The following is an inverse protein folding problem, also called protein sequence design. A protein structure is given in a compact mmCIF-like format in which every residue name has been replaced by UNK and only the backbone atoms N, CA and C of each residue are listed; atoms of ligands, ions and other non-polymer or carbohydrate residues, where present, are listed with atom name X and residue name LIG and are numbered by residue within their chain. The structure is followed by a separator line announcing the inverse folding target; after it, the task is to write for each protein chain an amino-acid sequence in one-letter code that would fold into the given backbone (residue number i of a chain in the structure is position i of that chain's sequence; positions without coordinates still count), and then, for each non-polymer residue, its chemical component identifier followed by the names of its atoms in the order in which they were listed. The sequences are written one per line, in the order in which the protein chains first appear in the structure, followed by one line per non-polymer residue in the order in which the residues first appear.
data_IF_850426605610
#
_entry.id   IF_850426605610
#
_cell.length_a   1.000
_cell.length_b   1.000
_cell.length_c   1.000
_cell.angle_alpha   90.00
_cell.angle_beta   90.00
_cell.angle_gamma   90.00
#
_symmetry.space_group_name_H-M   'P 1'
#
loop_
_entity.id
_entity.type
_entity.pdbx_description
1 polymer ?
#
# COMPACT_ATOMS: atom_id res chain seq x y z
N UNK A 1 6.85 26.05 -20.53
CA UNK A 1 6.97 24.68 -20.47
C UNK A 1 5.71 24.26 -19.93
N UNK A 2 4.50 23.52 -20.48
CA UNK A 2 3.64 23.05 -19.80
C UNK A 2 4.14 21.22 -19.07
N UNK A 3 4.24 21.37 -17.65
CA UNK A 3 4.95 20.38 -16.93
C UNK A 3 3.34 19.50 -16.85
N UNK A 4 3.46 18.33 -17.64
CA UNK A 4 2.00 17.48 -17.88
C UNK A 4 2.49 16.22 -16.40
N UNK A 5 2.15 17.08 -15.24
CA UNK A 5 2.43 16.24 -13.55
C UNK A 5 0.77 15.76 -13.64
N UNK A 6 1.29 14.47 -14.00
CA UNK A 6 -0.45 13.36 -13.76
C UNK A 6 0.04 13.28 -11.85
N UNK A 7 -1.11 13.67 -11.71
CA UNK A 7 -1.23 13.68 -9.97
C UNK A 7 -1.40 12.10 -9.82
N UNK A 8 -0.65 11.66 -9.28
CA UNK A 8 0.14 10.08 -8.68
C UNK A 8 -0.64 10.47 -7.34
N UNK A 9 -2.27 9.76 -7.36
CA UNK A 9 -2.66 9.89 -6.63
C UNK A 9 -2.33 8.25 -5.06
N UNK A 10 -1.57 9.10 -4.50
CA UNK A 10 -1.06 8.43 -2.63
C UNK A 10 -1.89 7.67 -2.69
N UNK A 11 -2.11 6.41 -2.16
CA UNK A 11 -3.24 5.55 -1.08
C UNK A 11 -3.39 6.32 0.11
N UNK A 12 -4.10 7.06 0.35
CA UNK A 12 -4.44 7.53 1.84
C UNK A 12 -4.39 6.70 2.92
N UNK A 13 -4.66 5.33 2.75
CA UNK A 13 -4.43 4.38 3.91
C UNK A 13 -3.45 4.05 4.43
N UNK A 14 -2.26 3.68 3.26
CA UNK A 14 -0.80 3.48 3.89
C UNK A 14 -0.05 4.61 3.37
N UNK A 15 -0.13 5.84 3.54
CA UNK A 15 0.76 7.23 3.41
C UNK A 15 1.77 7.02 2.74
N UNK A 16 1.84 6.31 1.94
CA UNK A 16 3.19 5.99 1.03
C UNK A 16 3.85 4.89 1.15
N UNK A 17 3.74 3.72 2.59
CA UNK A 17 4.31 2.66 2.44
C UNK A 17 3.56 1.45 2.37
N UNK A 18 3.10 1.11 1.25
CA UNK A 18 2.22 -0.06 1.02
C UNK A 18 2.56 -1.53 1.23
N UNK A 19 3.91 -1.51 1.42
CA UNK A 19 5.06 -2.76 2.18
C UNK A 19 5.68 -2.82 2.72
N UNK A 20 5.50 -3.78 3.81
CA UNK A 20 6.50 -3.66 5.19
C UNK A 20 6.75 -4.51 5.53
N UNK A 21 7.96 -4.61 6.15
CA UNK A 21 8.86 -5.80 6.94
C UNK A 21 8.31 -5.78 8.50
N UNK A 22 8.01 -6.68 9.05
CA UNK A 22 7.78 -6.32 10.81
C UNK A 22 8.56 -7.96 10.89
N UNK A 23 9.34 -7.57 11.66
CA UNK A 23 10.34 -8.94 12.63
C UNK A 23 9.13 -8.79 13.84
N UNK A 24 8.72 -10.32 14.27
CA UNK A 24 7.74 -10.46 14.96
C UNK A 24 8.38 -10.93 16.37
N UNK A 25 9.60 -10.44 16.56
CA UNK A 25 10.61 -11.29 17.85
C UNK A 25 10.55 -12.86 17.77
N UNK A 26 10.15 -13.46 17.19
CA UNK A 26 9.95 -14.95 17.24
C UNK A 26 11.38 -15.49 15.94
N UNK A 27 11.79 -16.78 16.30
CA UNK A 27 12.76 -17.09 15.80
C UNK A 27 11.47 -18.65 14.41
N UNK A 28 12.31 -19.03 13.59
CA UNK A 28 11.93 -19.55 12.75
C UNK A 28 12.55 -21.05 13.47
N UNK A 29 12.03 -22.31 12.95
CA UNK A 29 12.62 -23.54 13.25
C UNK A 29 14.11 -23.55 13.26
N UNK A 30 14.51 -22.48 11.76
CA UNK A 30 15.69 -22.49 11.31
C UNK A 30 16.85 -21.53 12.07
N UNK A 31 16.46 -21.57 13.37
CA UNK A 31 17.22 -19.73 13.85
C UNK A 31 17.14 -18.29 13.67
N UNK A 32 16.60 -18.33 12.09
CA UNK A 32 16.11 -16.51 11.62
C UNK A 32 15.04 -16.12 12.24
N UNK A 33 15.39 -14.73 12.07
CA UNK A 33 14.34 -14.17 13.08
C UNK A 33 13.08 -14.07 12.14
N UNK A 34 11.87 -14.44 12.58
CA UNK A 34 10.56 -14.37 11.54
C UNK A 34 10.37 -13.26 11.38
N UNK A 35 10.00 -12.95 10.22
CA UNK A 35 10.00 -11.58 9.53
C UNK A 35 7.97 -11.75 8.68
N UNK A 36 7.40 -10.97 9.19
CA UNK A 36 6.35 -11.21 8.19
C UNK A 36 6.00 -9.98 7.19
N UNK A 37 5.77 -10.18 6.15
CA UNK A 37 5.56 -9.50 5.06
C UNK A 37 4.00 -8.42 4.79
N UNK A 38 3.80 -7.56 5.38
CA UNK A 38 2.25 -6.66 5.18
C UNK A 38 2.33 -5.64 4.07
N UNK A 39 0.76 -5.81 3.51
CA UNK A 39 0.78 -5.45 2.36
C UNK A 39 -0.50 -4.62 2.28
N UNK A 40 -0.80 -3.44 1.91
CA UNK A 40 -1.93 -2.42 1.79
C UNK A 40 -2.92 -3.10 0.91
N UNK A 41 -4.17 -3.17 2.09
CA UNK A 41 -5.02 -3.85 1.28
C UNK A 41 -5.76 -2.94 0.20
N UNK A 42 -5.88 -2.12 0.81
CA UNK A 42 -6.31 -0.78 -0.32
C UNK A 42 -5.65 -0.74 -2.10
N UNK A 43 -4.41 -0.61 -2.00
CA UNK A 43 -3.64 -0.37 -2.73
C UNK A 43 -2.84 -1.72 -3.65
N UNK A 44 -2.78 -3.05 -2.56
CA UNK A 44 -2.66 -3.85 -3.08
C UNK A 44 -1.42 -4.02 -3.31
N UNK A 45 -0.04 -2.88 -2.59
CA UNK A 45 1.28 -2.47 -2.79
C UNK A 45 1.89 -2.14 -3.70
N UNK A 46 0.70 -1.45 -4.74
CA UNK A 46 1.56 -0.46 -5.36
C UNK A 46 1.60 0.65 -4.60
N UNK A 47 1.17 1.08 -3.88
CA UNK A 47 1.17 2.37 -3.25
C UNK A 47 0.14 3.76 -3.76
N UNK A 48 -0.76 3.30 -4.93
CA UNK A 48 -1.19 4.10 -5.82
C UNK A 48 -2.46 3.33 -5.75
N UNK A 49 -3.90 4.44 -5.49
CA UNK A 49 -4.88 3.66 -6.10
C UNK A 49 -5.66 4.81 -7.31
N UNK A 50 -6.84 3.99 -8.20
CA UNK A 50 -6.99 4.03 -9.27
C UNK A 50 -7.95 5.58 -8.80
N UNK A 51 -8.38 6.68 -9.75
CA UNK A 51 -9.26 7.37 -9.66
C UNK A 51 -10.64 6.49 -9.09
N UNK A 52 -11.11 6.51 -8.21
CA UNK A 52 -12.30 5.98 -8.07
C UNK A 52 -13.50 6.53 -8.81
N UNK A 53 -13.78 6.37 -9.55
CA UNK A 53 -15.23 7.37 -10.38
C UNK A 53 -15.77 7.51 -9.55
N UNK A 54 -16.66 8.42 -8.44
CA UNK A 54 -17.98 8.13 -8.28
C UNK A 54 -19.30 7.22 -8.65
N UNK A 55 -18.98 6.23 -7.66
CA UNK A 55 -20.43 5.15 -8.11
C UNK A 55 -21.23 6.28 -8.11
N UNK A 56 -22.33 6.13 -9.50
CA UNK A 56 -23.24 7.27 -9.00
C UNK A 56 -24.45 6.51 -7.97
N UNK A 57 -24.59 6.55 -6.70
CA UNK A 57 -25.13 6.22 -6.09
C UNK A 57 -26.46 7.38 -6.24
N UNK A 58 -27.20 6.79 -7.52
CA UNK A 58 -28.56 7.81 -6.91
C UNK A 58 -29.40 7.28 -6.25
N UNK A 59 -30.01 7.65 -5.69
CA UNK A 59 -31.57 7.63 -4.60
C UNK A 59 -32.14 8.38 -4.86
#
# INVERSE_FOLDING_TARGET
MPESTRPTRRCPDCDGFPRVAITTGLRTHTGACHTVKVTCRTCNGTGLVPRRLPAHAGR
#
